data_IF_498193556594
#
_entry.id   IF_498193556594
#
_cell.length_a   1.000
_cell.length_b   1.000
_cell.length_c   1.000
_cell.angle_alpha   90.00
_cell.angle_beta   90.00
_cell.angle_gamma   90.00
#
_symmetry.space_group_name_H-M   'P 1'
#
loop_
_entity.id
_entity.type
_entity.pdbx_description
1 polymer ?
#
# COMPACT_ATOMS: atom_id res chain seq x y z
N UNK A 1 10.17 13.53 -4.61
CA UNK A 1 9.63 13.61 -3.49
C UNK A 1 11.09 13.34 -2.50
N UNK A 2 10.96 11.48 -2.15
CA UNK A 2 11.61 10.98 -1.82
C UNK A 2 13.17 11.38 -1.26
N UNK A 3 13.93 11.38 -2.55
CA UNK A 3 15.70 12.31 -2.24
C UNK A 3 15.12 13.49 -1.99
N UNK A 4 14.41 14.25 -2.27
CA UNK A 4 14.48 15.81 -1.68
C UNK A 4 14.16 15.95 -0.36
N UNK A 5 13.27 15.12 0.12
CA UNK A 5 12.94 15.43 1.61
C UNK A 5 14.17 14.80 2.28
N UNK A 6 14.77 13.41 2.13
CA UNK A 6 15.40 12.87 2.75
C UNK A 6 16.99 13.98 2.24
N UNK A 7 17.33 14.36 1.59
CA UNK A 7 18.43 15.25 1.28
C UNK A 7 17.91 16.71 2.05
N UNK A 8 17.04 17.32 2.51
CA UNK A 8 16.81 18.29 3.14
C UNK A 8 16.39 17.92 4.63
N UNK A 9 16.38 16.93 4.94
CA UNK A 9 16.49 16.21 6.66
C UNK A 9 17.71 16.20 6.83
N UNK A 10 18.88 15.67 6.36
CA UNK A 10 20.37 15.83 6.05
C UNK A 10 20.78 16.92 6.40
N UNK A 11 20.45 17.80 5.98
CA UNK A 11 21.05 19.58 5.56
C UNK A 11 20.08 19.90 7.27
N UNK A 12 19.09 19.65 7.39
CA UNK A 12 19.00 20.59 8.86
C UNK A 12 19.74 20.05 9.56
N UNK A 13 20.21 18.92 10.37
CA UNK A 13 20.88 18.96 11.55
C UNK A 13 22.23 19.98 11.18
N UNK A 14 22.89 19.31 10.51
CA UNK A 14 24.40 20.12 10.42
C UNK A 14 24.05 22.04 10.58
N UNK A 15 23.37 22.06 9.71
CA UNK A 15 23.17 23.30 9.64
C UNK A 15 22.02 24.33 10.37
N UNK A 16 21.15 23.58 11.28
CA UNK A 16 21.09 23.88 12.62
C UNK A 16 21.95 23.96 13.83
N UNK A 17 23.03 23.08 13.52
CA UNK A 17 24.31 23.16 14.32
C UNK A 17 25.47 24.26 14.53
N UNK A 18 25.16 24.91 12.92
CA UNK A 18 26.07 25.74 12.71
C UNK A 18 25.14 27.03 13.31
N UNK A 19 24.02 27.35 12.84
CA UNK A 19 22.78 28.42 13.56
C UNK A 19 22.84 28.61 14.84
N UNK A 20 22.55 27.44 15.65
CA UNK A 20 22.87 27.31 17.54
C UNK A 20 24.19 27.73 17.49
N UNK A 21 25.44 27.08 17.16
CA UNK A 21 26.86 27.08 17.58
C UNK A 21 27.12 28.71 17.38
N UNK A 22 27.06 29.39 16.43
CA UNK A 22 26.86 31.10 15.98
C UNK A 22 26.17 32.18 17.04
N UNK A 23 24.90 31.52 17.04
CA UNK A 23 23.80 32.24 18.61
C UNK A 23 24.56 32.24 19.71
N UNK A 24 25.53 30.78 19.99
CA UNK A 24 26.22 31.09 21.40
C UNK A 24 27.36 31.53 21.49
N UNK A 25 28.04 31.53 19.93
CA UNK A 25 29.17 32.35 20.03
C UNK A 25 28.79 34.20 20.52
N UNK A 26 27.34 34.50 20.50
CA UNK A 26 27.40 35.94 19.96
C UNK A 26 26.72 35.71 21.31
N UNK A 27 25.67 35.41 21.88
CA UNK A 27 24.93 35.38 23.11
C UNK A 27 25.56 34.63 24.40
N UNK A 28 26.13 33.76 24.36
CA UNK A 28 26.55 33.02 25.67
C UNK A 28 25.26 31.92 25.40
N UNK A 29 25.44 30.91 26.32
CA UNK A 29 24.34 29.76 26.64
C UNK A 29 24.97 28.31 25.56
N UNK A 30 23.71 27.48 25.79
CA UNK A 30 23.81 26.53 24.51
C UNK A 30 23.65 25.26 25.20
N UNK A 31 23.75 23.96 24.40
CA UNK A 31 24.14 22.89 24.62
C UNK A 31 26.19 22.15 24.69
N UNK A 32 25.58 20.81 25.40
CA UNK A 32 27.15 20.46 25.49
C UNK A 32 27.89 20.79 24.01
N UNK A 33 27.60 20.12 23.09
CA UNK A 33 28.17 20.27 21.94
C UNK A 33 28.28 21.91 21.17
N UNK A 34 27.38 22.77 21.27
CA UNK A 34 27.16 23.81 20.43
C UNK A 34 27.86 25.16 21.37
N UNK A 35 27.87 24.80 22.52
CA UNK A 35 28.39 25.49 23.65
C UNK A 35 29.93 25.37 23.19
N UNK A 36 30.11 24.22 23.29
CA UNK A 36 32.00 24.16 22.73
C UNK A 36 32.29 24.79 21.70
N UNK A 37 31.45 24.04 20.19
CA UNK A 37 32.03 25.20 19.27
C UNK A 37 31.75 26.62 19.27
N UNK A 38 30.60 26.85 19.69
CA UNK A 38 30.27 28.73 20.21
C UNK A 38 31.54 29.24 20.49
N UNK A 39 31.76 28.47 21.63
CA UNK A 39 33.10 29.49 22.20
C UNK A 39 34.32 29.29 21.37
N UNK A 40 34.72 27.99 20.66
CA UNK A 40 35.86 28.42 19.93
C UNK A 40 36.03 28.65 18.24
N UNK A 41 34.63 29.05 18.35
CA UNK A 41 33.74 30.74 17.17
C UNK A 41 33.75 31.79 17.69
N UNK A 42 34.03 32.01 18.95
CA UNK A 42 33.92 33.79 19.49
C UNK A 42 35.38 33.83 20.11
N UNK A 43 36.27 33.07 20.34
CA UNK A 43 37.52 33.60 20.16
C UNK A 43 38.80 33.14 18.48
N UNK A 44 37.81 32.71 17.99
CA UNK A 44 38.55 32.56 16.25
C UNK A 44 37.63 33.58 14.94
N UNK A 45 36.45 33.78 15.15
CA UNK A 45 35.52 34.59 14.44
C UNK A 45 35.19 36.36 14.53
N UNK A 46 35.72 36.68 13.63
CA UNK A 46 34.81 38.65 14.10
C UNK A 46 33.39 38.61 14.17
N UNK A 47 33.26 39.06 14.95
CA UNK A 47 31.66 39.46 15.65
C UNK A 47 30.91 39.75 14.50
N UNK A 48 31.48 40.56 13.62
CA UNK A 48 30.96 41.16 12.23
C UNK A 48 30.19 39.95 11.40
N UNK A 49 31.43 39.09 11.42
CA UNK A 49 31.01 37.77 10.59
C UNK A 49 29.98 36.83 11.31
N UNK A 50 30.24 36.77 12.31
CA UNK A 50 29.58 35.40 13.59
C UNK A 50 27.89 36.33 13.18
N UNK A 51 27.60 37.57 13.02
CA UNK A 51 26.65 37.94 12.49
C UNK A 51 26.02 37.79 11.37
N UNK A 52 26.52 37.70 10.22
CA UNK A 52 26.48 37.79 9.51
C UNK A 52 25.63 35.75 9.23
N UNK A 53 26.87 35.11 9.37
CA UNK A 53 26.64 33.90 9.90
C UNK A 53 25.31 33.51 10.14
N UNK A 54 25.51 34.32 11.19
CA UNK A 54 23.50 33.93 12.34
C UNK A 54 22.77 33.69 11.46
N UNK A 55 22.61 34.80 11.01
CA UNK A 55 21.15 35.30 10.12
C UNK A 55 21.27 34.45 8.81
N UNK A 56 22.25 34.04 8.03
CA UNK A 56 22.56 33.16 6.54
C UNK A 56 22.25 31.68 7.57
N UNK A 57 22.37 31.20 8.79
CA UNK A 57 22.92 29.92 9.14
C UNK A 57 21.01 29.74 9.29
N UNK A 58 20.52 30.99 9.59
CA UNK A 58 18.98 30.54 10.70
C UNK A 58 18.24 30.75 9.27
N UNK A 59 17.95 31.67 8.27
CA UNK A 59 18.03 31.56 7.17
C UNK A 59 18.02 30.27 6.57
N UNK A 60 19.01 29.69 6.17
CA UNK A 60 19.23 27.73 5.91
C UNK A 60 18.71 26.89 5.96
N UNK A 61 18.36 27.53 7.99
CA UNK A 61 18.04 26.43 8.38
C UNK A 61 16.48 26.03 8.02
N UNK A 62 15.80 27.71 8.35
CA UNK A 62 14.59 27.32 8.03
C UNK A 62 13.60 26.99 6.51
N UNK A 63 14.59 27.17 5.29
CA UNK A 63 14.38 27.14 4.02
C UNK A 63 15.05 25.30 4.43
N UNK A 64 15.50 24.84 4.76
CA UNK A 64 15.92 23.31 4.64
C UNK A 64 14.71 22.81 5.34
N UNK A 65 13.98 23.32 6.12
CA UNK A 65 12.85 22.28 7.11
C UNK A 65 11.69 22.62 6.17
N UNK A 66 10.96 24.38 5.35
CA UNK A 66 10.28 24.44 4.50
C UNK A 66 10.14 23.51 3.42
N UNK A 67 11.30 23.23 3.27
CA UNK A 67 11.77 22.38 2.07
C UNK A 67 11.05 21.16 2.46
N UNK A 68 11.55 20.39 3.41
CA UNK A 68 11.32 19.11 3.92
C UNK A 68 9.88 18.83 3.93
N UNK A 69 9.19 19.85 4.54
CA UNK A 69 7.50 19.83 4.94
C UNK A 69 6.70 20.12 3.60
N UNK A 70 7.34 20.69 2.79
CA UNK A 70 6.48 20.68 1.16
C UNK A 70 6.98 19.54 0.55
N UNK A 71 7.89 18.87 1.12
CA UNK A 71 8.35 17.53 0.18
C UNK A 71 7.53 16.33 0.75
N UNK A 72 7.20 16.55 1.52
CA UNK A 72 6.70 15.58 2.88
C UNK A 72 5.47 14.69 2.14
N UNK A 73 4.09 15.48 1.73
CA UNK A 73 3.35 14.84 0.77
C UNK A 73 3.30 13.81 -0.57
N UNK A 74 4.95 13.98 -1.02
CA UNK A 74 5.30 13.81 -2.02
C UNK A 74 6.53 12.42 -2.10
N UNK A 75 6.39 12.57 -1.08
CA UNK A 75 7.99 11.25 0.03
C UNK A 75 6.93 9.97 0.57
N UNK A 76 7.97 8.91 0.86
CA UNK A 76 7.52 8.04 2.04
C UNK A 76 6.99 8.32 3.18
N UNK A 77 7.36 9.53 3.33
CA UNK A 77 7.15 9.93 5.07
C UNK A 77 5.85 10.39 5.31
N UNK A 78 4.94 10.03 4.02
CA UNK A 78 3.13 10.67 4.22
C UNK A 78 2.47 9.26 4.88
N UNK A 79 3.10 8.28 4.42
CA UNK A 79 2.99 6.90 5.75
C UNK A 79 2.48 7.11 7.55
N UNK A 80 3.55 7.92 7.72
CA UNK A 80 3.43 8.86 9.32
C UNK A 80 1.70 8.92 9.66
N UNK A 81 1.52 9.81 8.98
CA UNK A 81 0.52 10.59 9.01
C UNK A 81 -0.96 10.45 8.07
N UNK A 82 -0.40 9.06 7.51
CA UNK A 82 -1.82 8.12 7.01
C UNK A 82 -2.15 7.17 7.66
N UNK A 83 -0.95 6.53 9.05
CA UNK A 83 -1.27 5.96 9.12
C UNK A 83 -2.36 5.94 10.66
N UNK A 84 -1.95 7.04 11.10
CA UNK A 84 -2.76 7.81 12.49
C UNK A 84 -4.17 7.82 12.18
N UNK A 85 -4.40 8.33 11.60
CA UNK A 85 -6.37 8.04 11.17
C UNK A 85 -6.71 7.03 10.35
N UNK A 86 -5.27 5.82 9.64
CA UNK A 86 -6.03 4.47 9.22
C UNK A 86 -6.51 3.71 10.71
N UNK A 87 -5.38 3.65 11.42
CA UNK A 87 -5.60 2.90 12.85
C UNK A 87 -7.09 3.26 13.29
N UNK A 88 -7.19 4.41 13.47
CA UNK A 88 -8.74 4.87 14.05
C UNK A 88 -10.01 4.25 13.53
N UNK A 89 -9.98 4.31 11.69
CA UNK A 89 -10.40 4.10 10.91
C UNK A 89 -10.91 2.52 11.07
N UNK A 90 -9.83 1.61 11.61
CA UNK A 90 -9.87 0.48 11.88
C UNK A 90 -10.33 -0.13 13.09
N UNK A 91 -10.13 0.64 14.19
CA UNK A 91 -10.55 0.14 15.33
C UNK A 91 -12.27 0.87 15.63
N UNK A 92 -12.48 1.21 14.55
CA UNK A 92 -14.16 1.65 14.55
C UNK A 92 -15.34 0.92 13.68
N UNK A 93 -14.33 0.00 13.24
CA UNK A 93 -14.61 -0.54 11.84
C UNK A 93 -15.09 0.10 10.36
N UNK A 94 -15.10 0.90 10.45
CA UNK A 94 -14.96 2.50 9.09
C UNK A 94 -14.47 1.76 7.87
N UNK A 95 -14.69 0.79 7.68
CA UNK A 95 -14.26 0.55 5.75
C UNK A 95 -15.06 0.96 4.92
N UNK A 96 -14.98 1.64 3.76
CA UNK A 96 -15.26 2.16 2.78
C UNK A 96 -16.13 0.48 1.83
N UNK A 97 -17.43 0.83 1.76
CA UNK A 97 -18.09 -0.32 0.98
C UNK A 97 -17.62 0.29 -0.61
N UNK A 98 -17.51 1.58 -1.19
CA UNK A 98 -16.83 2.33 -2.30
C UNK A 98 -15.71 1.62 -2.88
N UNK A 99 -15.97 0.94 -4.30
CA UNK A 99 -14.35 0.74 -4.88
C UNK A 99 -13.94 2.04 -5.35
N UNK A 100 -12.62 2.31 -4.65
CA UNK A 100 -11.58 3.59 -4.84
C UNK A 100 -11.90 4.56 -4.07
N UNK A 101 -12.84 3.89 -2.94
CA UNK A 101 -13.02 4.92 -1.88
C UNK A 101 -11.68 5.81 -1.02
N UNK A 102 -12.13 6.95 -0.33
CA UNK A 102 -10.95 7.47 0.51
C UNK A 102 -10.16 6.83 1.88
N UNK A 103 -10.69 5.51 1.81
CA UNK A 103 -10.25 4.71 2.50
C UNK A 103 -8.87 3.84 1.96
N UNK A 104 -9.34 3.88 0.73
CA UNK A 104 -8.84 3.18 -0.48
C UNK A 104 -7.03 4.36 -0.63
N UNK A 105 -7.43 5.03 -0.88
CA UNK A 105 -6.07 5.88 -0.42
C UNK A 105 -5.62 6.08 0.23
N UNK A 106 -5.67 6.14 1.88
CA UNK A 106 -5.07 5.87 2.78
C UNK A 106 -4.55 4.74 3.32
N UNK A 107 -4.71 3.50 2.63
CA UNK A 107 -4.46 2.57 2.34
C UNK A 107 -2.75 2.14 2.16
N UNK A 108 -3.03 2.89 0.46
CA UNK A 108 -1.84 3.08 -0.53
C UNK A 108 -0.83 3.80 -0.29
N UNK A 109 -1.05 5.04 1.02
CA UNK A 109 -0.59 6.22 0.83
C UNK A 109 0.27 5.66 2.61
N UNK A 110 -0.38 5.26 3.22
CA UNK A 110 0.31 4.39 4.58
C UNK A 110 1.23 3.33 4.31
N UNK A 111 1.45 2.76 2.98
CA UNK A 111 2.43 2.03 2.76
C UNK A 111 3.76 2.74 2.40
N UNK A 112 4.66 2.49 3.88
CA UNK A 112 5.97 2.66 3.75
C UNK A 112 7.23 2.63 2.87
N UNK A 113 6.98 1.02 2.12
CA UNK A 113 7.72 0.59 1.03
C UNK A 113 8.82 -0.34 1.94
N UNK A 114 8.47 -0.49 3.01
CA UNK A 114 9.51 -1.45 3.95
C UNK A 114 10.52 -2.50 2.80
N UNK A 115 9.20 -3.59 2.05
CA UNK A 115 9.14 -4.53 1.34
C UNK A 115 9.63 -6.00 2.16
N UNK A 116 8.51 -5.56 3.23
CA UNK A 116 8.27 -7.11 4.05
C UNK A 116 7.81 -8.07 3.44
N UNK A 117 6.38 -7.58 2.83
CA UNK A 117 5.51 -8.25 1.52
C UNK A 117 6.43 -8.78 0.26
N UNK A 118 7.95 -8.71 0.04
CA UNK A 118 8.27 -9.52 -0.96
C UNK A 118 8.56 -10.85 -0.55
N UNK A 119 9.23 -11.40 0.45
CA UNK A 119 9.35 -12.87 1.14
C UNK A 119 8.92 -13.59 1.07
N UNK A 120 7.37 -13.40 1.55
CA UNK A 120 6.16 -14.51 1.71
C UNK A 120 5.77 -14.95 -0.01
N UNK A 121 5.97 -13.76 -0.96
CA UNK A 121 5.46 -13.55 -1.85
C UNK A 121 5.88 -15.21 -3.24
N UNK A 122 4.80 -15.87 -3.11
CA UNK A 122 5.50 -17.13 -3.80
C UNK A 122 6.17 -16.77 -5.52
N UNK A 123 5.52 -15.57 -6.33
CA UNK A 123 5.91 -15.69 -7.45
C UNK A 123 7.47 -15.21 -7.22
N UNK A 124 7.98 -14.40 -6.22
CA UNK A 124 9.33 -14.19 -6.18
C UNK A 124 10.10 -15.51 -5.51
N UNK A 125 9.47 -16.30 -4.67
CA UNK A 125 10.33 -17.18 -4.19
C UNK A 125 10.94 -18.60 -4.95
N UNK A 126 9.35 -18.72 -5.90
CA UNK A 126 9.85 -19.78 -6.72
C UNK A 126 9.92 -19.91 -8.12
N UNK A 127 9.16 -18.20 -8.47
CA UNK A 127 9.63 -18.32 -10.07
C UNK A 127 10.09 -17.14 -10.94
N UNK A 128 11.04 -16.02 -9.42
CA UNK A 128 11.77 -15.11 -9.42
C UNK A 128 11.65 -13.77 -10.00
N UNK A 129 9.68 -13.64 -10.32
CA UNK A 129 9.34 -12.86 -10.38
C UNK A 129 9.19 -11.19 -9.70
N UNK A 130 9.96 -10.47 -9.93
CA UNK A 130 10.37 -9.20 -9.44
C UNK A 130 9.28 -8.64 -9.52
N UNK A 131 7.68 -7.80 -10.34
CA UNK A 131 7.09 -7.05 -10.60
C UNK A 131 6.06 -7.20 -9.85
N UNK A 132 5.51 -7.65 -9.55
CA UNK A 132 4.06 -8.38 -8.80
C UNK A 132 3.71 -8.09 -7.76
N UNK A 133 5.01 -7.93 -6.81
CA UNK A 133 4.53 -7.78 -5.44
C UNK A 133 4.35 -6.75 -4.98
N UNK A 134 3.46 -6.39 -3.34
CA UNK A 134 2.73 -5.52 -3.21
C UNK A 134 3.44 -4.44 -2.98
N UNK A 135 4.73 -4.44 -2.21
CA UNK A 135 5.22 -3.16 -2.45
C UNK A 135 5.42 -2.40 -3.87
N UNK A 136 5.31 -3.15 -4.80
CA UNK A 136 5.63 -2.70 -6.12
C UNK A 136 4.15 -2.38 -6.99
N UNK A 137 3.19 -3.00 -6.82
CA UNK A 137 1.37 -2.67 -7.50
C UNK A 137 1.37 -1.43 -6.03
N UNK A 138 1.49 -1.11 -4.67
CA UNK A 138 0.60 0.03 -4.08
C UNK A 138 1.92 1.18 -4.40
N UNK A 139 3.54 1.23 -5.08
CA UNK A 139 4.03 1.92 -5.30
C UNK A 139 3.14 2.40 -7.04
N UNK A 140 2.95 1.46 -7.71
CA UNK A 140 2.28 2.08 -9.52
C UNK A 140 1.16 2.58 -9.08
N UNK A 141 0.15 2.10 -8.19
CA UNK A 141 -0.68 2.63 -7.67
C UNK A 141 -0.99 3.96 -7.17
N UNK A 142 -0.15 4.31 -6.49
CA UNK A 142 0.50 5.56 -5.65
C UNK A 142 0.43 6.62 -6.95
N UNK A 143 1.58 6.09 -7.69
CA UNK A 143 2.15 7.24 -8.66
C UNK A 143 0.94 7.29 -10.01
N UNK A 144 -0.44 6.34 -10.18
CA UNK A 144 -0.77 6.27 -10.69
C UNK A 144 -0.54 5.96 -12.44
N UNK A 145 0.54 4.76 -12.00
CA UNK A 145 0.73 3.96 -13.16
C UNK A 145 1.41 2.70 -13.03
N UNK A 146 -0.06 1.85 -12.46
CA UNK A 146 -0.57 1.04 -12.40
C UNK A 146 -0.44 0.03 -13.97
N UNK A 147 0.00 -0.86 -14.00
CA UNK A 147 -0.05 -2.03 -15.40
C UNK A 147 -1.29 -2.74 -14.79
N UNK A 148 -2.13 -3.53 -15.74
CA UNK A 148 -2.97 -4.34 -15.68
C UNK A 148 -2.05 -5.97 -15.76
N UNK A 149 -1.02 -5.95 -16.00
CA UNK A 149 -0.38 -7.11 -15.82
C UNK A 149 0.48 -7.46 -14.52
N UNK A 150 0.63 -5.82 -13.84
CA UNK A 150 0.62 -5.75 -12.08
C UNK A 150 -0.20 -6.18 -11.20
N UNK A 151 -1.40 -5.87 -11.87
CA UNK A 151 -2.61 -6.48 -10.87
C UNK A 151 -3.03 -7.90 -11.11
N UNK A 152 -2.73 -8.14 -12.16
CA UNK A 152 -3.52 -9.63 -12.39
C UNK A 152 -2.92 -10.59 -12.43
N UNK A 153 -1.21 -10.57 -12.35
CA UNK A 153 -0.07 -11.58 -12.50
C UNK A 153 0.15 -12.24 -10.83
N UNK A 154 -1.25 -11.59 -10.15
CA UNK A 154 -0.82 -11.78 -8.04
C UNK A 154 -1.75 -13.66 -8.13
N UNK A 155 -1.29 -14.15 -7.31
CA UNK A 155 -1.83 -15.64 -7.07
C UNK A 155 -3.21 -15.11 -5.90
N UNK A 156 -3.44 -14.24 -5.62
CA UNK A 156 -4.06 -13.98 -4.52
C UNK A 156 -4.18 -13.97 -3.05
N UNK A 157 -2.89 -14.85 -2.74
CA UNK A 157 -2.65 -15.83 -1.86
C UNK A 157 -3.06 -15.34 -0.16
N UNK A 158 -2.48 -13.69 -0.26
CA UNK A 158 -3.37 -12.90 1.26
C UNK A 158 -1.60 -12.88 1.88
N UNK A 159 -0.70 -14.17 1.59
CA UNK A 159 0.58 -14.25 2.78
C UNK A 159 1.50 -12.84 3.03
N UNK A 160 0.92 -11.97 1.80
CA UNK A 160 2.05 -10.50 2.10
C UNK A 160 0.74 -9.48 2.86
N UNK A 161 -0.67 -9.68 2.78
CA UNK A 161 -0.98 -8.43 3.47
C UNK A 161 -0.79 -9.53 5.43
N UNK A 162 -0.81 -10.45 5.51
CA UNK A 162 -0.92 -11.20 6.86
C UNK A 162 0.47 -10.46 7.24
N UNK A 163 1.64 -10.52 6.60
CA UNK A 163 3.08 -9.97 6.98
C UNK A 163 3.17 -8.35 6.91
N UNK A 164 1.87 -7.72 6.50
CA UNK A 164 2.26 -6.19 6.53
C UNK A 164 2.08 -5.33 8.12
N UNK A 165 3.19 -4.98 8.37
CA UNK A 165 3.23 -4.03 9.71
C UNK A 165 1.77 -3.37 9.98
N UNK A 166 1.75 -2.67 8.62
CA UNK A 166 0.40 -1.53 8.80
C UNK A 166 -0.73 -1.82 8.33
N UNK A 167 -0.51 -3.27 8.20
CA UNK A 167 -2.06 -4.15 8.01
C UNK A 167 -2.87 -3.96 6.84
N UNK A 168 -2.02 -3.55 5.88
CA UNK A 168 -2.69 -3.06 4.39
C UNK A 168 -4.00 -4.09 3.96
N UNK A 169 -5.25 -4.18 3.88
CA UNK A 169 -5.74 -4.96 2.84
C UNK A 169 -5.33 -5.25 1.21
N UNK A 170 -4.18 -5.64 1.03
CA UNK A 170 -3.98 -5.75 -0.31
C UNK A 170 -4.49 -6.41 -1.26
N UNK A 171 -5.43 -7.58 -0.85
CA UNK A 171 -6.25 -8.24 -1.42
C UNK A 171 -7.63 -7.50 -1.94
N UNK A 172 -8.08 -6.49 -1.23
CA UNK A 172 -9.03 -6.25 -1.69
C UNK A 172 -8.72 -4.67 -2.29
N UNK A 173 -7.87 -4.21 -2.48
CA UNK A 173 -6.96 -3.20 -3.09
C UNK A 173 -6.63 -3.74 -4.39
N UNK A 174 -6.11 -4.73 -4.71
CA UNK A 174 -5.80 -5.37 -5.80
C UNK A 174 -6.95 -6.13 -6.44
N UNK A 175 -8.58 -6.26 -6.04
CA UNK A 175 -9.46 -6.70 -6.82
C UNK A 175 -10.13 -5.44 -7.18
N UNK A 176 -10.18 -4.75 -6.63
CA UNK A 176 -10.60 -3.06 -6.48
C UNK A 176 -10.08 -2.59 -7.77
N UNK A 177 -8.48 -2.80 -8.13
CA UNK A 177 -8.04 -2.40 -8.80
C UNK A 177 -8.21 -2.96 -10.17
N UNK A 178 -8.18 -4.53 -10.43
CA UNK A 178 -8.79 -5.40 -11.41
C UNK A 178 -10.03 -4.46 -11.88
N UNK A 179 -10.73 -4.64 -11.29
CA UNK A 179 -12.53 -4.38 -11.96
C UNK A 179 -12.66 -3.01 -12.81
N UNK A 180 -11.51 -1.95 -11.73
CA UNK A 180 -11.42 -0.48 -12.42
C UNK A 180 -10.88 -0.86 -13.47
N UNK A 181 -9.69 -2.01 -13.53
CA UNK A 181 -8.61 -1.53 -15.06
C UNK A 181 -9.19 -2.72 -16.25
N UNK A 182 -10.22 -3.45 -16.20
CA UNK A 182 -10.57 -3.95 -16.80
C UNK A 182 -12.22 -3.81 -17.41
N UNK A 183 -12.37 -2.48 -16.77
CA UNK A 183 -13.76 -2.10 -17.31
C UNK A 183 -14.64 -3.38 -17.45
N UNK A 184 -15.71 -3.36 -15.84
CA UNK A 184 -16.75 -4.41 -16.16
C UNK A 184 -16.58 -5.73 -16.75
N UNK A 185 -16.68 -7.11 -16.72
CA UNK A 185 -17.00 -8.32 -17.20
C UNK A 185 -17.64 -7.77 -17.89
N UNK A 186 -17.63 -8.21 -18.95
CA UNK A 186 -18.50 -8.02 -20.16
C UNK A 186 -20.19 -9.27 -19.67
N UNK A 187 -21.02 -8.97 -18.84
CA UNK A 187 -22.18 -10.12 -18.15
C UNK A 187 -22.51 -11.01 -19.15
N UNK A 188 -22.34 -10.93 -20.49
CA UNK A 188 -22.70 -11.61 -21.50
C UNK A 188 -21.84 -13.27 -21.49
N UNK A 189 -20.45 -12.59 -21.70
CA UNK A 189 -19.20 -13.65 -20.95
C UNK A 189 -19.60 -14.71 -20.44
N UNK A 190 -20.47 -14.43 -19.31
CA UNK A 190 -21.06 -15.48 -18.20
C UNK A 190 -22.28 -16.00 -18.35
N UNK A 191 -22.68 -15.77 -19.65
CA UNK A 191 -24.49 -16.33 -19.81
C UNK A 191 -24.68 -17.51 -19.99
N UNK A 192 -23.16 -18.38 -19.90
CA UNK A 192 -23.73 -19.58 -20.17
C UNK A 192 -24.05 -20.30 -18.49
N UNK A 193 -24.02 -19.44 -17.81
CA UNK A 193 -24.20 -20.21 -16.20
C UNK A 193 -25.63 -20.00 -15.96
N UNK A 194 -26.86 -19.00 -17.12
CA UNK A 194 -28.01 -18.78 -17.14
C UNK A 194 -28.53 -19.86 -17.65
N UNK A 195 -28.31 -20.55 -18.35
CA UNK A 195 -29.34 -21.46 -18.86
C UNK A 195 -28.83 -23.09 -18.00
N UNK A 196 -27.86 -23.09 -17.20
CA UNK A 196 -27.67 -24.42 -16.48
C UNK A 196 -29.00 -24.55 -15.23
N UNK A 197 -29.90 -25.43 -15.74
CA UNK A 197 -30.40 -25.79 -14.73
C UNK A 197 -29.90 -25.94 -13.27
N UNK A 198 -30.04 -25.39 -12.54
CA UNK A 198 -29.54 -25.59 -11.14
C UNK A 198 -30.81 -26.13 -9.83
N UNK A 199 -31.32 -27.51 -10.76
CA UNK A 199 -32.08 -27.26 -9.35
C UNK A 199 -32.24 -27.13 -7.87
N UNK A 200 -33.12 -26.54 -6.83
CA UNK A 200 -32.66 -26.10 -5.66
C UNK A 200 -33.55 -27.44 -5.12
N UNK A 201 -33.65 -28.42 -5.37
CA UNK A 201 -34.18 -29.53 -4.82
C UNK A 201 -33.60 -29.97 -3.34
N UNK A 202 -34.22 -30.44 -2.55
CA UNK A 202 -33.77 -30.99 -1.04
C UNK A 202 -33.60 -32.65 -1.84
N UNK A 203 -32.15 -32.30 -2.90
CA UNK A 203 -31.43 -33.53 -2.80
C UNK A 203 -30.68 -34.15 -1.67
N UNK A 204 -30.93 -35.82 -2.03
CA UNK A 204 -30.07 -36.73 -1.04
C UNK A 204 -28.65 -36.68 -1.15
N UNK A 205 -27.66 -36.25 -2.70
CA UNK A 205 -26.80 -35.77 -2.85
C UNK A 205 -26.37 -34.86 -3.01
N UNK A 206 -25.34 -34.02 -1.98
CA UNK A 206 -24.56 -32.68 -2.70
C UNK A 206 -23.74 -32.71 -3.51
N UNK A 207 -23.87 -31.39 -4.36
CA UNK A 207 -22.59 -31.39 -5.35
C UNK A 207 -21.98 -30.39 -5.09
N UNK A 208 -20.80 -30.10 -4.99
CA UNK A 208 -20.02 -29.18 -5.06
C UNK A 208 -19.22 -28.73 -6.13
N UNK A 209 -19.34 -28.00 -7.16
CA UNK A 209 -18.52 -28.13 -8.43
C UNK A 209 -17.33 -27.25 -8.54
N UNK A 210 -17.30 -26.17 -7.34
CA UNK A 210 -15.66 -25.50 -7.50
C UNK A 210 -15.67 -24.72 -8.86
N UNK A 211 -14.60 -23.59 -8.62
CA UNK A 211 -14.44 -22.74 -9.58
C UNK A 211 -14.24 -23.06 -10.81
N UNK A 212 -13.24 -23.99 -10.68
CA UNK A 212 -12.85 -24.17 -12.24
C UNK A 212 -14.20 -25.04 -12.89
N UNK A 213 -14.75 -25.91 -12.40
CA UNK A 213 -15.87 -26.86 -12.96
C UNK A 213 -16.67 -25.53 -13.44
N UNK A 214 -17.16 -24.46 -12.79
CA UNK A 214 -18.00 -23.76 -13.06
C UNK A 214 -17.67 -22.56 -14.42
N UNK A 215 -16.29 -22.57 -14.19
CA UNK A 215 -15.69 -22.46 -16.01
C UNK A 215 -15.70 -23.33 -17.31
N UNK A 216 -15.86 -24.49 -16.67
CA UNK A 216 -15.91 -25.44 -17.75
C UNK A 216 -17.24 -26.05 -18.29
N UNK A 217 -18.14 -24.80 -18.45
CA UNK A 217 -19.72 -25.34 -19.17
C UNK A 217 -19.82 -27.10 -19.56
N UNK A 218 -19.11 -27.64 -20.51
CA UNK A 218 -19.04 -28.70 -20.93
C UNK A 218 -19.34 -29.68 -19.65
N UNK A 219 -18.11 -29.33 -18.47
CA UNK A 219 -18.10 -30.64 -17.47
C UNK A 219 -19.18 -30.34 -16.25
N UNK A 220 -19.43 -29.21 -16.35
CA UNK A 220 -20.91 -29.26 -15.78
C UNK A 220 -22.36 -29.63 -15.77
N UNK A 221 -22.63 -29.20 -17.60
CA UNK A 221 -23.31 -30.00 -18.36
C UNK A 221 -23.28 -31.84 -18.47
N UNK A 222 -22.18 -32.26 -18.39
CA UNK A 222 -21.87 -33.65 -18.22
C UNK A 222 -22.01 -34.20 -17.10
N UNK A 223 -21.58 -33.98 -15.74
CA UNK A 223 -21.80 -33.90 -14.29
C UNK A 223 -23.63 -33.94 -14.36
N UNK A 224 -24.14 -32.87 -14.64
CA UNK A 224 -25.72 -33.10 -14.97
C UNK A 224 -26.35 -33.74 -15.39
N UNK A 225 -25.95 -34.51 -16.79
CA UNK A 225 -26.49 -35.28 -17.42
C UNK A 225 -25.98 -37.30 -16.65
N UNK A 226 -24.84 -37.08 -15.99
CA UNK A 226 -24.78 -38.86 -15.03
C UNK A 226 -25.47 -38.73 -14.05
N UNK A 227 -26.06 -37.37 -13.37
CA UNK A 227 -27.00 -37.50 -12.39
C UNK A 227 -28.41 -37.62 -13.09
N UNK A 228 -28.91 -37.13 -14.00
CA UNK A 228 -29.61 -37.28 -14.45
C UNK A 228 -30.26 -38.77 -14.79
N UNK A 229 -29.17 -39.12 -15.27
CA UNK A 229 -29.06 -40.54 -15.45
C UNK A 229 -28.65 -41.93 -14.52
N UNK A 230 -28.94 -40.92 -13.49
CA UNK A 230 -29.16 -42.31 -12.42
C UNK A 230 -29.62 -41.67 -11.75
N UNK A 231 -30.78 -40.86 -11.86
CA UNK A 231 -31.98 -40.71 -11.31
C UNK A 231 -32.20 -40.07 -9.71
N UNK A 232 -30.50 -39.70 -9.68
CA UNK A 232 -30.40 -39.10 -8.12
C UNK A 232 -30.48 -37.64 -8.34
N UNK A 233 -31.52 -37.39 -7.35
CA UNK A 233 -31.74 -35.65 -6.55
C UNK A 233 -30.96 -34.96 -6.60
N UNK A 234 -29.90 -33.92 -6.73
CA UNK A 234 -28.63 -33.14 -6.76
C UNK A 234 -29.24 -31.93 -6.14
N UNK A 235 -28.61 -31.36 -5.04
CA UNK A 235 -28.44 -30.59 -4.07
C UNK A 235 -27.13 -30.01 -4.71
N UNK A 236 -27.13 -28.13 -5.46
CA UNK A 236 -25.89 -27.72 -5.61
C UNK A 236 -25.71 -27.07 -4.43
N UNK A 237 -24.64 -27.02 -3.97
CA UNK A 237 -23.82 -26.75 -2.74
C UNK A 237 -23.26 -25.11 -3.20
N UNK A 238 -23.01 -24.50 -4.18
CA UNK A 238 -22.19 -23.82 -4.53
C UNK A 238 -23.26 -22.61 -5.81
N UNK A 239 -24.45 -23.03 -5.67
CA UNK A 239 -25.56 -22.53 -6.17
C UNK A 239 -25.50 -20.69 -6.53
N UNK A 240 -25.20 -20.50 -5.23
CA UNK A 240 -25.55 -19.10 -4.96
C UNK A 240 -24.12 -18.00 -4.98
N UNK A 241 -23.01 -18.64 -5.60
CA UNK A 241 -21.70 -17.86 -6.32
C UNK A 241 -21.05 -17.76 -5.65
N UNK A 242 -20.99 -18.11 -3.76
CA UNK A 242 -20.36 -17.47 -2.47
C UNK A 242 -19.55 -18.59 -2.34
N UNK A 243 -19.26 -19.81 -2.68
CA UNK A 243 -18.46 -20.19 -1.99
C UNK A 243 -17.17 -20.53 -2.64
N UNK A 244 -16.03 -19.90 -2.42
CA UNK A 244 -14.44 -20.12 -2.87
C UNK A 244 -13.99 -21.56 -2.16
N UNK A 245 -13.36 -22.20 -3.12
CA UNK A 245 -12.51 -23.42 -1.82
C UNK A 245 -11.20 -22.30 -1.40
#
# INVERSE_FOLDING_TARGET
GDRVALSALWFVFPVRLIAESTTCALYGGGGFLTGAVGAWMAEHVSTLALMNLESAAWWAYSACLGIFFVALPFSRYMHIFTEIPLIFLRHYELRSTEKEGSFDHFQVEACSRCGICIDPCQLQSVLGINVVQSVYFLRDRRYRMLRLATADNCLMCGRCAEKCPVDIDLNTLRLNSRDTMRNVPDEKRYDYFKGLDRSSGEGKVGYFAGCMTLLTPRTMSAMASIFDAAGEEVWWADREGGVCC
#
